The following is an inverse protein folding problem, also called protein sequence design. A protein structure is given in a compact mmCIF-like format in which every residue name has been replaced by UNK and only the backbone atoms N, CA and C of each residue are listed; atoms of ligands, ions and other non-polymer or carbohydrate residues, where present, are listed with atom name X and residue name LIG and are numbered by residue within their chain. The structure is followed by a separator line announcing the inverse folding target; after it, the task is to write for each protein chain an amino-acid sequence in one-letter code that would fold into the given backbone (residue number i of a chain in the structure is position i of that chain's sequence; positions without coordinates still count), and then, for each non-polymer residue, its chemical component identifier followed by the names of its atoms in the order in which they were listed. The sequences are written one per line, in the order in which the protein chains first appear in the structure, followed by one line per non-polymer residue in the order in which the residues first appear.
data_IF_103245509085
#
_entry.id   IF_103245509085
#
_cell.length_a   1.000
_cell.length_b   1.000
_cell.length_c   1.000
_cell.angle_alpha   90.00
_cell.angle_beta   90.00
_cell.angle_gamma   90.00
#
_symmetry.space_group_name_H-M   'P 1'
#
loop_
_entity.id
_entity.type
_entity.pdbx_description
1 polymer ?
#
# COMPACT_ATOMS: atom_id res chain seq x y z
N UNK A 1 -10.61 -37.42 -37.51
CA UNK A 1 -10.85 -35.66 -38.04
C UNK A 1 -11.76 -35.26 -36.54
N UNK A 2 -12.81 -36.63 -35.94
CA UNK A 2 -13.38 -35.68 -34.74
C UNK A 2 -11.86 -35.51 -33.56
N UNK A 3 -11.15 -36.67 -33.37
CA UNK A 3 -10.24 -35.87 -32.39
C UNK A 3 -9.20 -34.69 -33.31
N UNK A 4 -9.05 -34.18 -33.95
CA UNK A 4 -8.09 -33.53 -34.29
C UNK A 4 -9.11 -32.55 -34.38
N UNK A 5 -10.27 -32.32 -34.25
CA UNK A 5 -11.41 -31.11 -34.28
C UNK A 5 -11.62 -30.83 -32.12
N UNK A 6 -11.13 -31.95 -31.64
CA UNK A 6 -11.53 -31.94 -30.48
C UNK A 6 -10.31 -31.44 -29.95
N UNK A 7 -9.22 -31.75 -30.27
CA UNK A 7 -7.59 -30.99 -29.95
C UNK A 7 -8.18 -29.50 -30.19
N UNK A 8 -8.24 -29.59 -31.44
CA UNK A 8 -8.25 -27.41 -31.66
C UNK A 8 -9.25 -26.88 -30.80
N UNK A 9 -10.47 -27.66 -30.36
CA UNK A 9 -11.10 -27.07 -29.51
C UNK A 9 -10.72 -26.44 -27.63
N UNK A 10 -9.93 -27.78 -27.40
CA UNK A 10 -9.35 -27.36 -26.06
C UNK A 10 -8.31 -26.47 -26.23
N UNK A 11 -7.19 -26.11 -27.34
CA UNK A 11 -5.90 -25.46 -27.74
C UNK A 11 -7.21 -23.58 -27.65
N UNK A 12 -8.00 -23.67 -27.58
CA UNK A 12 -9.06 -22.31 -28.10
C UNK A 12 -9.97 -21.64 -26.75
N UNK A 13 -10.04 -22.68 -25.84
CA UNK A 13 -10.13 -22.13 -24.40
C UNK A 13 -9.36 -21.71 -23.45
N UNK A 14 -8.81 -20.87 -23.13
CA UNK A 14 -8.17 -20.54 -21.96
C UNK A 14 -8.31 -21.18 -21.02
N UNK A 15 -9.54 -21.38 -20.02
CA UNK A 15 -9.71 -22.07 -18.92
C UNK A 15 -9.31 -23.37 -18.89
N UNK A 16 -9.72 -24.29 -19.79
CA UNK A 16 -9.56 -25.69 -20.47
C UNK A 16 -8.01 -26.06 -20.51
N UNK A 17 -7.98 -25.36 -21.52
CA UNK A 17 -5.95 -25.22 -21.42
C UNK A 17 -5.19 -25.06 -20.08
N UNK A 18 -5.40 -24.31 -19.15
CA UNK A 18 -5.24 -23.76 -18.14
C UNK A 18 -5.33 -25.03 -17.14
N UNK A 19 -6.60 -25.88 -17.05
CA UNK A 19 -6.45 -26.89 -16.22
C UNK A 19 -5.86 -28.55 -16.75
N UNK A 20 -5.59 -28.17 -17.92
CA UNK A 20 -4.95 -29.42 -18.67
C UNK A 20 -3.09 -29.15 -18.24
N UNK A 21 -2.71 -28.19 -18.24
CA UNK A 21 -1.55 -27.29 -18.25
C UNK A 21 -1.14 -28.02 -16.98
N UNK A 22 -2.18 -27.49 -15.40
CA UNK A 22 -1.58 -27.71 -13.90
C UNK A 22 -2.03 -29.64 -14.14
N UNK A 23 -2.65 -30.24 -14.83
CA UNK A 23 -3.39 -31.17 -14.26
C UNK A 23 -1.89 -32.20 -15.10
N UNK A 24 -1.29 -31.85 -16.35
CA UNK A 24 -0.06 -32.50 -16.74
C UNK A 24 0.84 -32.22 -15.70
N UNK A 25 1.25 -30.99 -15.43
CA UNK A 25 2.33 -30.43 -14.91
C UNK A 25 2.59 -31.52 -13.22
N UNK A 26 1.42 -31.13 -12.53
CA UNK A 26 1.11 -32.08 -11.35
C UNK A 26 1.39 -33.48 -11.64
N UNK A 27 1.02 -34.20 -12.69
CA UNK A 27 0.97 -35.90 -13.01
C UNK A 27 2.45 -36.30 -13.29
N UNK A 28 3.21 -35.18 -14.02
CA UNK A 28 4.64 -35.44 -14.00
C UNK A 28 5.28 -35.16 -13.39
N UNK A 29 5.29 -33.77 -12.27
CA UNK A 29 6.20 -33.68 -11.48
C UNK A 29 5.79 -34.30 -9.85
N UNK A 30 4.57 -34.55 -9.75
CA UNK A 30 4.43 -35.59 -8.62
C UNK A 30 4.32 -37.06 -9.09
N UNK A 31 3.87 -37.67 -10.16
CA UNK A 31 3.96 -39.12 -10.78
C UNK A 31 4.95 -39.43 -10.97
N UNK A 32 6.30 -38.61 -11.43
CA UNK A 32 7.23 -39.37 -11.48
C UNK A 32 8.41 -40.08 -11.07
N UNK A 33 8.40 -38.64 -9.61
CA UNK A 33 9.14 -39.29 -8.45
C UNK A 33 7.99 -40.43 -7.83
N UNK A 34 6.86 -40.15 -7.63
CA UNK A 34 5.86 -41.66 -7.14
C UNK A 34 6.54 -42.74 -7.92
N UNK A 35 6.51 -42.90 -8.80
CA UNK A 35 7.23 -43.80 -9.85
C UNK A 35 8.06 -44.50 -9.41
N UNK A 36 9.68 -43.42 -9.34
CA UNK A 36 10.93 -43.94 -9.53
C UNK A 36 10.69 -44.86 -7.89
N UNK A 37 10.75 -44.06 -7.05
CA UNK A 37 10.29 -44.03 -5.53
C UNK A 37 9.23 -45.93 -5.28
N UNK A 38 8.43 -45.83 -6.05
CA UNK A 38 7.65 -47.44 -5.85
C UNK A 38 7.75 -48.32 -6.69
N UNK A 39 9.09 -48.41 -7.76
CA UNK A 39 9.70 -49.26 -8.40
C UNK A 39 10.96 -49.82 -7.40
N UNK A 40 11.15 -49.25 -6.31
CA UNK A 40 12.01 -49.90 -5.69
C UNK A 40 11.89 -50.14 -4.48
N UNK A 41 10.91 -49.57 -3.96
CA UNK A 41 10.32 -49.61 -2.36
C UNK A 41 8.87 -49.96 -1.88
N UNK A 42 8.14 -50.36 -3.70
CA UNK A 42 6.82 -50.98 -3.84
C UNK A 42 5.88 -49.66 -3.34
N UNK A 43 4.64 -50.42 -3.91
CA UNK A 43 3.76 -49.26 -3.96
C UNK A 43 3.16 -48.17 -2.74
N UNK A 44 3.01 -49.38 -1.73
CA UNK A 44 2.44 -48.74 -0.28
C UNK A 44 4.01 -47.67 0.29
N UNK A 45 4.91 -48.28 0.61
CA UNK A 45 6.10 -47.66 0.83
C UNK A 45 6.23 -46.21 0.02
N UNK A 46 6.11 -46.37 -0.84
CA UNK A 46 6.82 -45.08 -2.32
C UNK A 46 5.48 -43.81 -2.52
N UNK A 47 4.55 -44.57 -1.92
CA UNK A 47 2.76 -43.67 -1.56
C UNK A 47 3.73 -42.86 -0.28
N UNK A 48 3.92 -43.39 0.62
CA UNK A 48 4.29 -42.35 2.16
C UNK A 48 5.33 -41.76 1.96
N UNK A 49 6.28 -41.74 1.30
CA UNK A 49 7.22 -41.24 0.74
C UNK A 49 7.20 -40.27 0.03
N UNK A 50 6.96 -40.18 -1.17
CA UNK A 50 6.19 -39.43 -1.82
C UNK A 50 5.50 -38.27 -1.13
N UNK A 51 4.64 -38.97 -0.85
CA UNK A 51 3.46 -37.85 -0.35
C UNK A 51 4.25 -36.98 0.85
N UNK A 52 4.62 -37.71 1.88
CA UNK A 52 5.54 -36.84 2.95
C UNK A 52 6.69 -35.50 2.29
N UNK A 53 7.58 -36.16 1.43
CA UNK A 53 8.46 -35.20 0.40
C UNK A 53 7.41 -33.99 -0.14
N UNK A 54 6.36 -34.12 -0.99
CA UNK A 54 5.60 -33.03 -1.31
C UNK A 54 4.94 -32.33 0.18
N UNK A 55 4.55 -32.89 0.93
CA UNK A 55 3.89 -31.88 2.16
C UNK A 55 5.59 -31.11 2.50
N UNK A 56 6.45 -31.95 2.89
CA UNK A 56 7.44 -31.28 3.70
C UNK A 56 8.38 -30.09 2.28
N UNK A 57 7.95 -30.08 1.02
CA UNK A 57 8.51 -29.05 0.06
C UNK A 57 7.13 -28.34 0.05
N UNK A 58 6.15 -28.51 0.54
CA UNK A 58 4.82 -27.40 0.73
C UNK A 58 5.34 -26.42 1.69
N UNK A 59 5.35 -27.61 3.03
CA UNK A 59 6.24 -26.60 4.35
C UNK A 59 7.15 -25.33 4.26
N UNK A 60 8.21 -25.89 3.22
CA UNK A 60 9.13 -24.76 2.85
C UNK A 60 9.20 -23.86 1.83
N UNK A 61 8.05 -24.35 1.04
CA UNK A 61 7.24 -23.55 0.46
C UNK A 61 6.25 -21.99 0.77
N UNK A 62 5.75 -22.58 1.41
CA UNK A 62 4.48 -21.48 2.36
C UNK A 62 5.44 -20.93 3.19
N UNK A 63 6.44 -21.70 3.87
CA UNK A 63 7.05 -20.81 4.89
C UNK A 63 7.82 -19.91 4.00
N UNK A 64 8.12 -19.65 3.11
CA UNK A 64 9.21 -18.80 2.56
C UNK A 64 8.05 -17.45 1.91
N UNK A 65 6.90 -18.17 1.75
CA UNK A 65 5.59 -17.01 1.17
C UNK A 65 5.39 -16.54 2.51
N UNK A 66 5.41 -17.32 3.80
CA UNK A 66 5.31 -16.39 4.57
C UNK A 66 5.54 -15.28 5.65
N UNK A 67 7.22 -16.02 5.24
CA UNK A 67 7.67 -14.61 5.81
C UNK A 67 7.79 -13.76 4.65
N UNK A 68 8.00 -13.90 3.30
CA UNK A 68 8.34 -12.64 2.51
C UNK A 68 6.76 -12.27 1.86
N UNK A 69 5.42 -12.50 2.23
CA UNK A 69 4.47 -12.13 1.75
C UNK A 69 3.94 -12.12 0.19
N UNK A 70 4.37 -13.43 -0.07
CA UNK A 70 4.75 -13.96 -1.52
C UNK A 70 3.53 -14.81 -2.00
N UNK A 71 3.24 -15.00 -3.22
CA UNK A 71 2.59 -16.56 -3.30
C UNK A 71 0.83 -16.03 -3.50
N UNK A 72 0.56 -17.10 -2.59
CA UNK A 72 -1.06 -17.28 -2.69
C UNK A 72 -1.10 -16.00 -1.43
N UNK A 73 -0.81 -15.18 -1.31
CA UNK A 73 -1.03 -13.78 0.26
C UNK A 73 -2.38 -13.46 0.18
N UNK A 74 -3.06 -13.01 1.46
CA UNK A 74 -4.43 -12.63 1.41
C UNK A 74 -4.22 -11.14 0.65
N UNK A 75 -5.09 -10.07 1.13
CA UNK A 75 -5.07 -8.82 0.32
C UNK A 75 -4.21 -8.06 0.86
N UNK A 76 -3.45 -6.97 0.00
CA UNK A 76 -2.54 -6.10 0.48
C UNK A 76 -3.12 -5.23 1.05
N UNK A 77 -2.80 -4.26 2.11
CA UNK A 77 -3.02 -2.72 3.07
C UNK A 77 -3.27 -1.91 1.50
N UNK A 78 -4.28 -1.57 2.24
CA UNK A 78 -5.24 -0.28 0.93
C UNK A 78 -5.94 0.52 1.91
N UNK A 79 -5.89 1.70 1.61
CA UNK A 79 -6.87 2.80 2.08
C UNK A 79 -7.98 2.16 1.59
N UNK A 80 -9.09 2.40 2.68
CA UNK A 80 -10.41 1.97 2.55
C UNK A 80 -11.24 3.99 3.15
N UNK A 81 -12.05 4.59 2.27
CA UNK A 81 -12.80 5.30 2.26
C UNK A 81 -14.06 5.20 3.67
N UNK A 82 -14.05 5.71 4.38
CA UNK A 82 -15.17 5.49 5.41
C UNK A 82 -16.17 6.63 5.50
N UNK A 83 -15.96 7.63 5.32
CA UNK A 83 -16.92 9.06 5.05
C UNK A 83 -16.11 9.98 4.16
N UNK A 84 -17.22 10.69 3.53
CA UNK A 84 -16.88 11.86 2.72
C UNK A 84 -17.50 12.90 2.84
N UNK A 85 -17.01 13.98 3.42
CA UNK A 85 -17.35 15.32 4.33
C UNK A 85 -17.24 16.47 3.46
N UNK A 86 -18.21 17.28 3.21
CA UNK A 86 -18.06 18.67 2.55
C UNK A 86 -18.58 19.67 3.75
N UNK A 87 -17.79 20.56 3.63
CA UNK A 87 -17.53 21.89 3.87
C UNK A 87 -17.31 21.44 5.79
N UNK A 88 -18.17 21.36 6.60
CA UNK A 88 -17.66 21.25 8.18
C UNK A 88 -17.41 20.06 8.78
N UNK A 89 -16.35 19.48 9.29
CA UNK A 89 -15.63 18.30 9.32
C UNK A 89 -16.17 17.64 10.85
N UNK A 90 -16.95 19.50 11.43
CA UNK A 90 -17.46 18.73 13.13
C UNK A 90 -18.88 17.96 12.68
N UNK A 91 -19.60 17.72 11.57
CA UNK A 91 -20.66 17.10 11.21
C UNK A 91 -20.16 15.55 10.33
N UNK A 92 -18.95 15.33 10.27
CA UNK A 92 -18.41 13.84 9.79
C UNK A 92 -19.23 12.89 10.80
N UNK A 93 -19.20 11.80 10.16
CA UNK A 93 -19.84 10.47 10.61
C UNK A 93 -18.59 10.27 11.83
N UNK A 94 -17.26 10.53 11.39
CA UNK A 94 -15.95 10.16 12.31
C UNK A 94 -15.99 10.96 13.22
N UNK A 95 -16.25 10.74 14.63
CA UNK A 95 -15.66 11.68 16.00
C UNK A 95 -14.32 12.28 15.78
N UNK A 96 -13.17 10.92 15.28
CA UNK A 96 -11.64 11.26 15.48
C UNK A 96 -11.87 12.22 14.12
N UNK A 97 -12.39 12.73 13.03
CA UNK A 97 -12.19 13.31 12.17
C UNK A 97 -12.43 14.93 12.82
N UNK A 98 -13.70 15.25 13.70
CA UNK A 98 -14.00 16.35 14.12
C UNK A 98 -12.87 17.26 14.82
N UNK A 99 -11.95 16.17 15.10
CA UNK A 99 -11.22 16.76 15.80
C UNK A 99 -9.86 17.42 15.05
N UNK A 100 -9.80 17.56 13.34
CA UNK A 100 -9.12 18.37 12.89
C UNK A 100 -10.51 19.87 12.76
N UNK A 101 -9.56 21.46 13.35
CA UNK A 101 -10.39 22.56 12.08
C UNK A 101 -10.70 21.96 10.84
N UNK A 102 -11.70 23.27 10.90
CA UNK A 102 -12.13 23.06 8.96
C UNK A 102 -10.81 24.02 8.57
N UNK A 103 -10.54 23.48 7.64
CA UNK A 103 -9.47 24.28 6.40
C UNK A 103 -9.64 25.59 6.73
N UNK A 104 -11.04 26.36 6.81
CA UNK A 104 -10.78 27.93 6.29
C UNK A 104 -10.62 28.46 7.87
N UNK A 105 -10.54 27.98 8.62
CA UNK A 105 -9.77 27.92 10.16
C UNK A 105 -8.53 28.21 10.60
N UNK A 106 -7.88 27.48 9.33
CA UNK A 106 -6.10 27.59 9.41
C UNK A 106 -5.44 28.47 8.59
N UNK A 107 -4.63 29.06 9.02
CA UNK A 107 -3.87 29.66 8.04
C UNK A 107 -3.20 28.82 6.56
N UNK A 108 -3.53 29.81 5.90
CA UNK A 108 -3.22 29.13 4.36
C UNK A 108 -1.17 28.74 4.69
N UNK A 109 -0.83 27.99 3.27
CA UNK A 109 0.74 27.13 3.21
C UNK A 109 1.13 29.03 2.54
N UNK A 110 1.11 29.73 2.38
CA UNK A 110 1.22 30.94 1.32
C UNK A 110 1.54 31.80 2.86
N UNK A 111 0.34 32.26 3.73
CA UNK A 111 0.17 32.73 5.03
C UNK A 111 2.15 32.62 6.14
N UNK A 112 2.14 30.95 5.77
CA UNK A 112 2.53 30.24 6.60
C UNK A 112 3.78 30.78 6.54
N UNK A 113 4.38 30.87 5.39
CA UNK A 113 5.93 31.03 4.57
C UNK A 113 5.78 32.85 4.75
N UNK A 114 4.77 33.49 5.08
CA UNK A 114 4.92 34.73 5.14
C UNK A 114 5.13 35.52 6.80
N UNK A 115 4.91 34.84 7.38
CA UNK A 115 4.84 34.77 9.11
C UNK A 115 6.38 34.01 9.09
N UNK A 116 6.49 32.91 8.11
CA UNK A 116 7.79 32.53 8.59
C UNK A 116 9.20 33.54 8.76
N UNK A 117 10.54 33.35 9.41
CA UNK A 117 11.51 33.65 8.61
C UNK A 117 12.37 32.94 8.21
N UNK A 118 11.71 31.55 7.68
CA UNK A 118 12.85 30.85 7.35
C UNK A 118 13.36 30.65 5.56
N UNK A 119 14.51 30.31 5.76
CA UNK A 119 15.29 30.88 4.47
C UNK A 119 14.67 30.14 3.23
N UNK A 120 14.62 28.65 3.71
CA UNK A 120 14.21 28.06 2.25
C UNK A 120 12.97 28.03 2.20
N UNK A 121 12.20 28.81 3.13
CA UNK A 121 10.62 28.58 2.41
C UNK A 121 10.36 30.22 1.80
N UNK A 122 11.43 30.61 2.16
CA UNK A 122 11.12 31.97 1.66
C UNK A 122 11.39 32.08 0.34
N UNK A 123 12.74 31.09 -0.27
CA UNK A 123 13.17 31.36 -1.18
C UNK A 123 12.63 30.60 -2.13
N UNK A 124 11.72 29.50 -1.99
CA UNK A 124 11.34 29.08 -3.21
C UNK A 124 9.83 29.56 -2.87
N UNK A 125 9.48 30.30 -2.13
CA UNK A 125 7.56 30.98 -2.07
C UNK A 125 7.70 31.76 -1.98
N UNK A 126 8.34 32.66 -1.40
CA UNK A 126 8.89 34.47 -0.99
C UNK A 126 9.44 35.15 -2.34
N UNK A 127 10.11 34.36 -3.36
CA UNK A 127 10.87 35.09 -4.63
C UNK A 127 10.19 35.26 -5.46
N UNK A 128 10.11 36.42 -6.17
CA UNK A 128 9.79 36.81 -7.91
C UNK A 128 11.11 36.81 -8.91
N UNK A 129 11.12 36.34 -10.18
CA UNK A 129 11.68 36.81 -10.96
C UNK A 129 12.22 38.66 -11.16
N UNK A 130 13.48 38.63 -11.00
CA UNK A 130 13.80 40.37 -11.39
C UNK A 130 14.21 40.25 -13.25
N UNK A 131 14.09 41.35 -13.31
CA UNK A 131 14.80 42.05 -14.66
C UNK A 131 16.27 41.80 -14.87
N UNK A 132 17.40 41.66 -13.80
CA UNK A 132 18.40 41.43 -13.95
C UNK A 132 18.53 39.70 -14.00
N UNK A 133 17.86 38.88 -14.17
CA UNK A 133 17.84 37.53 -14.33
C UNK A 133 17.43 37.03 -15.83
N UNK A 134 16.35 38.18 -15.91
CA UNK A 134 15.77 38.06 -16.94
C UNK A 134 15.93 38.99 -18.46
N UNK A 135 17.05 39.34 -18.63
CA UNK A 135 17.55 40.59 -19.79
C UNK A 135 16.83 40.17 -21.48
N UNK A 136 16.05 39.11 -21.31
CA UNK A 136 15.71 38.87 -23.02
C UNK A 136 14.26 39.14 -22.84
N UNK A 137 13.39 39.26 -21.65
CA UNK A 137 11.84 39.36 -21.56
C UNK A 137 11.68 41.03 -21.62
N UNK A 138 10.50 41.29 -22.26
CA UNK A 138 10.14 42.92 -22.01
C UNK A 138 9.22 43.06 -21.03
N UNK A 139 8.51 44.30 -20.67
CA UNK A 139 8.29 44.85 -19.22
C UNK A 139 7.21 44.01 -18.89
N UNK A 140 6.62 43.69 -20.18
CA UNK A 140 5.16 43.16 -19.79
C UNK A 140 5.04 41.74 -20.07
N UNK A 141 5.82 41.11 -20.48
CA UNK A 141 6.27 39.61 -20.56
C UNK A 141 6.92 39.14 -19.19
N UNK A 142 7.75 40.00 -18.23
CA UNK A 142 8.17 40.25 -16.85
C UNK A 142 7.27 40.15 -15.55
N UNK A 143 5.94 41.26 -16.20
CA UNK A 143 5.42 41.24 -15.45
C UNK A 143 4.43 40.26 -15.29
N UNK A 144 3.75 39.97 -16.52
CA UNK A 144 3.32 38.49 -16.79
C UNK A 144 3.67 37.01 -15.84
N UNK A 145 5.23 37.55 -16.12
CA UNK A 145 5.90 35.96 -15.32
C UNK A 145 5.78 36.21 -13.98
N UNK A 146 6.04 37.83 -13.72
CA UNK A 146 6.33 37.87 -12.02
C UNK A 146 4.91 37.33 -11.71
N UNK A 147 3.83 37.69 -12.06
CA UNK A 147 2.34 37.14 -11.73
C UNK A 147 2.10 35.93 -11.47
N UNK A 148 2.23 35.28 -13.10
CA UNK A 148 2.37 33.94 -12.80
C UNK A 148 3.00 32.83 -11.47
N UNK A 149 4.61 33.51 -10.83
CA UNK A 149 4.87 33.13 -9.96
C UNK A 149 4.63 33.55 -8.52
N UNK A 150 4.00 34.68 -8.72
CA UNK A 150 3.08 35.07 -7.80
C UNK A 150 2.06 33.64 -7.10
N UNK A 151 1.29 34.24 -8.56
CA UNK A 151 0.15 33.06 -7.98
C UNK A 151 0.43 31.45 -7.29
N UNK A 152 1.62 30.78 -8.51
CA UNK A 152 2.42 29.33 -7.60
C UNK A 152 2.53 29.71 -5.79
N UNK A 153 2.71 31.23 -5.95
CA UNK A 153 2.74 31.01 -4.16
C UNK A 153 1.88 31.31 -3.27
N UNK A 154 1.16 31.97 -3.94
CA UNK A 154 -0.41 32.19 -3.48
C UNK A 154 -1.18 30.89 -3.17
N UNK A 155 -1.16 29.89 -4.27
CA UNK A 155 -1.96 28.74 -3.99
C UNK A 155 -1.08 27.28 -3.46
N UNK A 156 -0.03 27.92 -2.58
CA UNK A 156 0.81 26.90 -2.14
C UNK A 156 0.02 26.44 -0.80
N UNK A 157 -0.38 24.82 -0.90
CA UNK A 157 -0.92 23.60 0.13
C UNK A 157 0.34 23.44 1.17
N UNK A 158 -0.53 23.11 2.52
CA UNK A 158 0.48 23.29 4.02
C UNK A 158 1.28 21.75 3.70
N UNK A 159 0.60 21.04 2.90
CA UNK A 159 1.28 19.84 2.17
C UNK A 159 2.36 20.08 1.15
N UNK A 160 2.10 20.77 0.31
CA UNK A 160 3.38 21.32 -0.32
C UNK A 160 4.87 21.86 0.73
N UNK A 161 3.95 22.29 1.55
CA UNK A 161 5.50 23.92 2.12
C UNK A 161 5.96 22.43 3.26
N UNK A 162 5.04 21.50 3.97
CA UNK A 162 5.82 20.32 4.40
C UNK A 162 6.72 19.96 3.91
N UNK A 163 6.65 19.64 2.66
CA UNK A 163 7.45 19.16 1.60
C UNK A 163 9.08 19.57 1.25
N UNK A 164 9.04 20.85 1.44
CA UNK A 164 9.78 21.68 1.56
C UNK A 164 10.65 22.54 2.40
N UNK A 165 9.95 22.61 3.40
CA UNK A 165 10.18 23.58 4.85
C UNK A 165 9.50 23.12 6.26
N UNK A 166 9.43 21.69 6.40
CA UNK A 166 9.03 21.32 7.66
C UNK A 166 8.76 21.87 8.82
N UNK A 167 10.12 22.22 8.80
CA UNK A 167 9.68 23.55 10.46
C UNK A 167 9.41 24.71 10.38
N UNK A 168 8.38 25.11 9.47
CA UNK A 168 7.59 25.72 8.97
C UNK A 168 6.47 25.60 9.74
N UNK A 169 5.76 24.12 9.48
CA UNK A 169 4.53 23.36 9.43
C UNK A 169 4.09 23.27 10.91
N UNK A 170 5.54 22.47 11.31
CA UNK A 170 5.81 22.15 12.75
C UNK A 170 5.52 23.49 13.58
N UNK A 171 6.38 24.39 13.36
CA UNK A 171 6.62 25.66 14.26
C UNK A 171 5.09 26.41 14.53
N UNK A 172 4.13 26.05 13.38
CA UNK A 172 2.78 26.65 13.33
C UNK A 172 1.56 25.43 14.11
N UNK A 173 2.46 24.21 14.69
CA UNK A 173 1.68 23.09 15.16
C UNK A 173 0.80 22.24 14.31
N UNK A 174 1.52 22.23 12.79
CA UNK A 174 1.08 21.34 12.19
C UNK A 174 1.20 19.89 12.34
N UNK A 175 2.32 19.59 13.08
CA UNK A 175 2.81 18.46 14.15
C UNK A 175 1.75 17.52 14.54
N UNK A 176 0.80 18.78 15.66
CA UNK A 176 -0.06 17.65 16.35
C UNK A 176 -1.42 18.76 16.21
N UNK A 177 -2.18 18.66 15.58
CA UNK A 177 -3.37 19.72 15.34
C UNK A 177 -4.51 18.47 16.22
N UNK A 178 -5.15 18.62 17.31
CA UNK A 178 -5.83 17.56 18.03
C UNK A 178 -5.40 16.03 17.53
N UNK A 179 -4.37 15.70 17.38
CA UNK A 179 -4.05 14.32 17.21
C UNK A 179 -3.63 13.97 16.07
N UNK A 180 -3.78 14.76 14.69
CA UNK A 180 -3.48 15.39 13.80
C UNK A 180 -2.17 15.45 13.18
N UNK A 181 -1.76 14.50 12.27
CA UNK A 181 -0.32 15.12 12.06
C UNK A 181 -0.30 15.59 10.02
N UNK A 182 0.33 16.83 10.01
CA UNK A 182 0.25 16.94 8.44
C UNK A 182 1.06 16.31 7.68
N UNK A 183 0.59 15.64 6.66
CA UNK A 183 1.94 14.99 6.04
C UNK A 183 2.14 15.74 4.73
N UNK A 184 3.37 15.60 4.48
CA UNK A 184 4.22 16.06 3.41
C UNK A 184 3.77 15.68 2.20
N UNK A 185 3.66 16.22 0.77
CA UNK A 185 3.03 15.20 -0.44
C UNK A 185 3.94 14.30 -0.88
N UNK A 186 5.12 14.50 -0.35
CA UNK A 186 6.47 13.28 -0.68
C UNK A 186 5.62 11.90 0.05
N UNK A 187 4.67 12.37 1.56
CA UNK A 187 4.12 10.90 2.20
C UNK A 187 2.73 10.79 1.80
N UNK A 188 1.93 11.82 1.25
CA UNK A 188 0.82 11.57 0.95
C UNK A 188 0.45 11.17 -0.15
N UNK A 189 1.65 10.28 -0.57
CA UNK A 189 0.58 10.19 -2.32
C UNK A 189 -0.31 8.86 -2.65
N UNK A 190 -0.22 8.24 -1.59
CA UNK A 190 -0.54 6.52 -1.55
C UNK A 190 -2.51 7.04 -1.28
N UNK A 191 -2.37 7.95 -0.13
CA UNK A 191 -3.56 8.32 0.30
C UNK A 191 -4.61 9.37 -0.53
N UNK A 192 -3.91 10.33 -1.20
CA UNK A 192 -4.70 11.00 -2.00
C UNK A 192 -4.67 10.26 -3.35
N UNK A 193 -3.95 9.76 -3.99
CA UNK A 193 -4.61 8.48 -4.85
C UNK A 193 -5.71 7.94 -4.93
N UNK A 194 -6.23 7.11 -3.17
CA UNK A 194 -6.82 6.22 -3.15
C UNK A 194 -8.36 7.07 -2.68
N UNK A 195 -8.20 8.44 -2.10
CA UNK A 195 -8.66 9.43 -1.91
C UNK A 195 -9.64 9.95 -3.92
N UNK A 196 -8.54 10.42 -4.67
CA UNK A 196 -8.94 10.68 -5.97
C UNK A 196 -10.25 9.38 -6.47
N UNK A 197 -9.61 7.80 -6.50
CA UNK A 197 -10.43 7.66 -7.25
C UNK A 197 -11.61 7.37 -6.64
N UNK A 198 -11.49 7.28 -5.19
CA UNK A 198 -13.05 7.40 -4.79
C UNK A 198 -13.98 8.77 -4.92
N UNK A 199 -13.42 9.52 -4.53
CA UNK A 199 -13.80 10.88 -5.18
C UNK A 199 -14.84 11.20 -6.17
N UNK A 200 -13.85 10.35 -7.57
CA UNK A 200 -14.32 10.46 -9.25
C UNK A 200 -15.55 9.36 -9.17
N UNK A 201 -15.64 8.37 -8.11
CA UNK A 201 -16.50 7.23 -8.20
C UNK A 201 -17.69 7.73 -7.62
N UNK A 202 -17.83 8.87 -6.67
CA UNK A 202 -18.90 9.43 -5.64
C UNK A 202 -19.96 9.84 -6.75
N UNK A 203 -21.53 9.55 -6.53
CA UNK A 203 -22.31 10.00 -7.30
C UNK A 203 -22.98 11.26 -7.09
N UNK A 204 -22.36 12.29 -6.13
CA UNK A 204 -22.66 13.03 -5.60
C UNK A 204 -21.96 14.74 -5.71
N UNK A 205 -20.80 13.84 -6.68
CA UNK A 205 -19.83 14.97 -6.25
C UNK A 205 -19.61 15.66 -7.56
N UNK A 206 -20.51 14.69 -8.89
CA UNK A 206 -20.29 15.54 -9.85
C UNK A 206 -18.53 15.74 -10.78
N UNK A 207 -17.40 15.08 -10.31
CA UNK A 207 -16.44 15.00 -10.90
C UNK A 207 -16.21 14.34 -11.82
N UNK A 208 -15.92 14.58 -13.38
CA UNK A 208 -15.36 13.92 -14.67
C UNK A 208 -13.98 13.74 -14.38
N UNK A 209 -13.12 14.18 -13.84
CA UNK A 209 -11.36 14.53 -14.04
C UNK A 209 -10.83 15.01 -13.20
N UNK A 210 -9.40 14.64 -12.35
CA UNK A 210 -8.74 14.88 -11.48
C UNK A 210 -8.23 16.77 -11.94
N UNK A 211 -8.73 16.85 -13.11
CA UNK A 211 -8.40 18.13 -13.37
C UNK A 211 -9.48 19.47 -12.87
N UNK A 212 -10.72 18.65 -12.52
CA UNK A 212 -11.85 19.60 -11.97
C UNK A 212 -11.57 20.07 -10.11
N UNK A 213 -10.84 19.65 -10.02
CA UNK A 213 -10.27 19.52 -8.26
C UNK A 213 -8.91 19.83 -8.32
N UNK A 214 -8.52 20.35 -6.99
CA UNK A 214 -7.36 20.62 -6.71
C UNK A 214 -7.14 20.01 -5.18
N UNK A 215 -5.86 19.08 -5.30
CA UNK A 215 -5.33 18.56 -3.93
C UNK A 215 -5.18 19.41 -3.07
N UNK A 216 -5.75 19.64 -1.37
CA UNK A 216 -5.40 20.63 -0.39
C UNK A 216 -4.03 20.07 0.27
N UNK A 217 -4.71 19.19 1.24
CA UNK A 217 -3.82 18.76 2.57
C UNK A 217 -4.27 17.49 2.87
N UNK A 218 -2.93 16.69 3.39
CA UNK A 218 -3.38 15.40 3.59
C UNK A 218 -3.00 15.60 5.16
N UNK A 219 -3.42 14.55 5.81
CA UNK A 219 -3.42 14.35 7.62
C UNK A 219 -3.53 13.07 7.80
N UNK A 220 -2.58 12.73 8.52
CA UNK A 220 -2.79 11.26 9.40
C UNK A 220 -2.75 11.30 11.15
N UNK A 221 -3.61 10.24 11.48
CA UNK A 221 -3.85 9.94 13.03
C UNK A 221 -3.45 8.80 13.64
N UNK A 222 -3.11 8.66 14.34
CA UNK A 222 -2.73 7.07 14.54
C UNK A 222 -1.48 6.29 13.76
N UNK A 223 -1.87 4.49 14.00
CA UNK A 223 -0.60 4.33 13.37
C UNK A 223 0.47 3.88 14.57
N UNK A 224 1.72 3.56 14.08
CA UNK A 224 2.66 3.08 14.77
C UNK A 224 3.73 4.20 14.96
N UNK A 225 4.43 4.48 16.32
CA UNK A 225 5.18 6.04 15.94
C UNK A 225 6.16 5.64 14.98
N UNK A 226 6.50 6.69 14.79
CA UNK A 226 7.43 7.06 13.40
C UNK A 226 8.98 6.96 14.34
N UNK A 227 10.17 6.94 13.72
CA UNK A 227 11.51 7.80 13.44
C UNK A 227 11.50 9.31 13.87
N UNK A 228 11.87 10.03 14.62
CA UNK A 228 11.96 11.44 14.84
C UNK A 228 12.59 11.79 13.59
N UNK A 229 12.91 12.57 13.02
CA UNK A 229 13.77 12.99 11.41
C UNK A 229 15.61 12.81 11.78
N UNK A 230 16.09 12.82 13.05
CA UNK A 230 17.23 12.92 13.27
C UNK A 230 17.66 11.93 14.03
N UNK A 231 17.22 10.24 14.29
CA UNK A 231 17.28 9.30 15.32
C UNK A 231 18.76 8.71 15.28
N UNK A 232 18.90 8.93 17.02
CA UNK A 232 19.96 8.26 17.53
C UNK A 232 19.83 6.57 17.22
N UNK A 233 21.35 5.79 17.13
CA UNK A 233 21.15 4.65 17.27
C UNK A 233 20.47 3.80 18.58
N UNK A 234 20.67 4.63 19.70
CA UNK A 234 19.43 4.01 20.78
C UNK A 234 18.00 4.41 20.50
N UNK A 235 17.45 4.80 19.82
CA UNK A 235 16.12 5.11 19.02
C UNK A 235 15.60 3.94 18.75
N UNK A 236 16.54 4.43 17.88
CA UNK A 236 16.33 3.06 16.71
C UNK A 236 16.04 2.23 17.39
N UNK A 237 16.87 1.16 18.68
CA UNK A 237 16.68 -0.16 19.61
C UNK A 237 15.57 0.28 20.06
N UNK A 238 15.27 1.17 20.83
CA UNK A 238 14.24 1.56 21.63
C UNK A 238 13.19 1.37 21.15
N UNK A 239 12.77 1.48 19.32
CA UNK A 239 11.95 1.26 18.76
C UNK A 239 11.75 0.23 17.84
N UNK A 240 12.64 -0.34 17.98
CA UNK A 240 12.43 -1.88 17.29
C UNK A 240 11.77 -2.72 18.32
N UNK A 241 12.49 -2.88 19.67
CA UNK A 241 12.33 -3.00 20.87
C UNK A 241 10.39 -3.16 21.37
N UNK A 242 10.08 -1.75 21.31
CA UNK A 242 8.53 -1.54 21.27
C UNK A 242 7.79 -1.70 20.13
N UNK A 243 8.21 -1.17 18.89
CA UNK A 243 7.20 -2.25 18.03
C UNK A 243 7.57 -3.67 17.97
N UNK A 244 7.86 -4.45 18.15
CA UNK A 244 7.94 -5.88 18.58
C UNK A 244 7.41 -5.87 19.33
N UNK A 245 6.89 -5.52 20.59
CA UNK A 245 6.37 -5.92 21.93
C UNK A 245 4.80 -5.42 21.52
N UNK A 246 4.61 -4.58 20.42
CA UNK A 246 3.33 -4.20 20.16
C UNK A 246 3.02 -5.02 19.02
N UNK A 247 2.15 -6.32 19.35
CA UNK A 247 1.49 -7.09 18.62
C UNK A 247 0.07 -6.86 17.67
N UNK A 248 -0.81 -5.97 18.21
CA UNK A 248 -1.59 -5.14 17.95
C UNK A 248 -1.29 -3.89 17.01
N UNK A 249 -1.87 -4.30 15.85
CA UNK A 249 -1.58 -2.77 14.65
C UNK A 249 -2.19 -1.54 15.12
N UNK A 250 -1.99 -0.42 15.88
CA UNK A 250 -2.80 0.60 16.03
C UNK A 250 -3.25 1.06 14.51
N UNK A 251 -4.84 1.18 14.70
CA UNK A 251 -5.81 1.96 13.53
C UNK A 251 -5.05 3.18 13.26
N UNK A 252 -4.86 3.50 11.60
CA UNK A 252 -4.71 5.20 11.22
C UNK A 252 -4.99 5.46 10.24
N UNK A 253 -5.66 6.67 10.68
CA UNK A 253 -6.59 7.47 9.87
C UNK A 253 -5.92 8.59 8.62
N UNK A 254 -6.43 8.35 7.45
CA UNK A 254 -6.34 9.62 7.19
C UNK A 254 -7.79 10.66 6.43
N UNK A 255 -7.24 11.86 6.80
CA UNK A 255 -7.87 12.67 6.03
C UNK A 255 -7.44 13.38 4.51
N UNK A 256 -7.84 12.90 3.09
CA UNK A 256 -7.49 14.06 2.15
C UNK A 256 -8.14 15.25 1.77
N UNK A 257 -7.69 16.39 1.93
CA UNK A 257 -8.73 17.71 1.40
C UNK A 257 -8.71 17.95 0.20
N UNK A 258 -9.73 18.28 -0.31
CA UNK A 258 -9.95 18.78 -1.86
C UNK A 258 -11.14 19.82 -2.22
N UNK A 259 -10.79 20.89 -2.96
CA UNK A 259 -11.75 21.63 -3.31
C UNK A 259 -12.09 21.59 -4.96
N UNK A 260 -13.05 22.26 -5.38
CA UNK A 260 -13.19 22.32 -6.77
C UNK A 260 -12.17 23.21 -7.30
N UNK A 261 -12.34 23.25 -8.59
CA UNK A 261 -11.19 24.29 -9.43
C UNK A 261 -11.88 25.25 -10.21
N UNK A 262 -11.75 26.22 -10.38
CA UNK A 262 -12.93 27.58 -11.36
C UNK A 262 -12.43 27.04 -12.36
N UNK A 263 -13.07 26.80 -13.21
CA UNK A 263 -13.38 26.21 -14.69
C UNK A 263 -12.49 27.13 -15.47
N UNK A 264 -11.38 26.56 -15.84
CA UNK A 264 -10.36 27.21 -16.99
C UNK A 264 -10.33 27.29 -18.51
N UNK A 265 -11.24 27.78 -19.63
CA UNK A 265 -10.96 27.55 -20.52
C UNK A 265 -9.36 27.68 -21.53
N UNK A 266 -9.05 26.62 -22.19
CA UNK A 266 -8.09 26.81 -22.66
C UNK A 266 -8.35 26.94 -24.03
N UNK A 267 -7.04 27.91 -24.84
CA UNK A 267 -7.44 27.41 -26.00
C UNK A 267 -6.32 26.38 -26.56
N UNK A 268 -6.83 25.80 -27.83
CA UNK A 268 -5.69 24.63 -28.03
C UNK A 268 -4.22 24.93 -28.25
N UNK A 269 -3.49 24.33 -27.87
CA UNK A 269 -2.01 24.58 -27.94
C UNK A 269 -1.15 25.60 -26.94
N UNK A 270 -2.35 26.31 -25.88
CA UNK A 270 -1.74 27.06 -24.64
C UNK A 270 -1.29 26.10 -23.84
N UNK A 271 -0.25 26.56 -23.00
CA UNK A 271 -0.19 25.94 -21.64
C UNK A 271 -1.24 25.74 -20.66
N UNK A 272 -1.73 24.41 -20.54
CA UNK A 272 -3.51 24.94 -19.11
C UNK A 272 -2.82 25.27 -17.87
N UNK A 273 -3.14 26.27 -17.75
CA UNK A 273 -3.01 27.17 -16.29
C UNK A 273 -3.03 26.83 -15.50
N UNK A 274 -2.25 26.73 -14.20
CA UNK A 274 -2.41 26.14 -12.58
C UNK A 274 -3.71 26.13 -12.23
N UNK A 275 -4.12 25.04 -11.87
CA UNK A 275 -5.26 25.04 -11.29
C UNK A 275 -5.50 25.77 -9.67
N UNK A 276 -6.54 26.75 -10.04
CA UNK A 276 -6.53 27.78 -8.15
C UNK A 276 -8.25 27.06 -7.74
N UNK A 277 -8.09 26.68 -6.82
CA UNK A 277 -9.14 26.51 -5.69
C UNK A 277 -10.12 27.65 -5.99
N UNK A 278 -11.69 26.77 -6.14
CA UNK A 278 -12.29 27.88 -5.68
C UNK A 278 -13.23 28.05 -4.32
N UNK A 279 -12.92 29.30 -3.93
CA UNK A 279 -12.89 29.56 -2.44
C UNK A 279 -14.22 29.63 -1.69
N UNK A 280 -15.19 29.65 -2.68
CA UNK A 280 -16.53 29.89 -2.92
C UNK A 280 -17.51 28.41 -2.23
N UNK A 281 -16.40 27.17 -3.00
CA UNK A 281 -17.24 25.87 -2.86
C UNK A 281 -16.39 25.10 -1.59
N UNK A 282 -17.62 24.41 -1.08
CA UNK A 282 -16.92 23.38 0.27
C UNK A 282 -15.51 22.70 -0.09
N UNK A 283 -14.89 22.95 1.16
CA UNK A 283 -13.51 21.88 0.96
C UNK A 283 -14.24 20.39 1.61
N UNK A 284 -13.96 19.60 0.27
CA UNK A 284 -14.29 17.98 0.55
C UNK A 284 -13.55 17.46 1.51
N UNK A 285 -13.68 16.72 2.58
CA UNK A 285 -12.64 15.47 3.11
C UNK A 285 -12.99 14.36 3.10
N UNK A 286 -11.72 13.82 2.71
CA UNK A 286 -11.85 12.27 2.23
C UNK A 286 -11.22 11.82 3.48
N UNK A 287 -12.39 10.89 4.46
CA UNK A 287 -11.68 10.55 5.44
C UNK A 287 -11.56 8.67 5.16
N UNK A 288 -10.22 8.66 5.57
CA UNK A 288 -10.33 7.00 4.87
C UNK A 288 -9.05 6.23 6.12
N UNK A 289 -9.41 4.78 6.33
CA UNK A 289 -8.87 3.93 7.78
C UNK A 289 -7.98 3.10 6.29
N UNK A 290 -6.73 2.58 7.08
CA UNK A 290 -5.45 2.16 6.77
C UNK A 290 -6.23 0.78 6.85
N UNK A 291 -6.47 -0.20 6.22
CA UNK A 291 -6.34 -1.52 5.81
C UNK A 291 -5.18 -2.19 5.85
N UNK A 292 -4.92 -2.79 6.95
CA UNK A 292 -3.67 -3.75 6.96
C UNK A 292 -3.27 -5.20 5.93
N UNK A 293 -4.46 -5.39 5.34
CA UNK A 293 -5.30 -6.92 4.66
C UNK A 293 -4.66 -7.58 5.20
N UNK A 294 -4.54 -9.41 4.97
CA UNK A 294 -4.62 -10.53 5.88
C UNK A 294 -2.75 -11.06 4.69
N UNK A 295 -1.93 -10.18 4.00
CA UNK A 295 -1.26 -10.51 2.88
C UNK A 295 -0.71 -12.12 3.80
N UNK A 296 -0.12 -12.01 5.11
CA UNK A 296 0.83 -13.33 5.65
C UNK A 296 -0.29 -14.69 6.33
N UNK A 297 -1.70 -14.22 6.47
CA UNK A 297 -2.76 -14.98 7.08
C UNK A 297 -2.80 -16.25 6.43
N UNK A 298 -2.98 -16.38 4.71
CA UNK A 298 -2.78 -17.45 3.72
C UNK A 298 -1.71 -18.45 3.67
N UNK A 299 -1.14 -17.86 3.44
CA UNK A 299 0.39 -18.59 3.65
C UNK A 299 0.74 -19.31 4.75
N UNK A 300 0.85 -18.92 6.02
CA UNK A 300 0.88 -19.40 7.32
C UNK A 300 -0.02 -20.73 7.52
N UNK A 301 -1.64 -20.44 7.23
CA UNK A 301 -2.32 -21.20 7.42
C UNK A 301 -1.95 -22.64 6.19
N UNK A 302 -1.62 -22.66 5.08
CA UNK A 302 -0.76 -23.72 4.50
C UNK A 302 -0.03 -24.26 5.04
N UNK A 303 1.30 -23.55 5.57
CA UNK A 303 2.39 -23.48 6.10
C UNK A 303 1.72 -24.85 7.49
N UNK A 304 1.09 -24.11 8.21
CA UNK A 304 0.83 -24.96 9.39
C UNK A 304 0.02 -26.09 9.26
N UNK A 305 -1.18 -26.31 7.89
CA UNK A 305 -1.60 -27.31 7.45
C UNK A 305 -0.62 -28.49 7.06
N UNK A 306 0.20 -28.06 6.46
CA UNK A 306 1.22 -28.75 5.67
C UNK A 306 2.51 -29.39 6.49
N UNK A 307 2.79 -28.82 7.37
CA UNK A 307 3.20 -29.40 8.51
C UNK A 307 2.86 -30.42 9.49
N UNK A 308 1.60 -29.95 10.16
CA UNK A 308 1.37 -31.03 10.60
C UNK A 308 0.78 -32.54 9.69
N UNK A 309 0.17 -32.58 8.54
CA UNK A 309 0.20 -33.04 7.39
C UNK A 309 1.41 -34.06 7.56
N UNK A 310 2.92 -33.07 6.91
CA UNK A 310 3.96 -33.60 7.29
C UNK A 310 4.84 -34.17 8.02
N UNK A 311 4.44 -33.87 9.63
CA UNK A 311 5.36 -34.50 10.56
C UNK A 311 3.84 -35.85 11.16
N UNK A 312 2.46 -36.01 10.46
CA UNK A 312 1.87 -37.27 10.64
C UNK A 312 2.65 -38.33 9.69
N UNK A 313 2.85 -37.72 8.30
CA UNK A 313 3.37 -38.64 7.66
C UNK A 313 4.86 -39.62 8.37
N UNK A 314 5.83 -38.35 8.49
CA UNK A 314 6.93 -38.72 9.30
C UNK A 314 7.02 -39.72 10.44
N UNK A 315 5.73 -39.33 11.07
CA UNK A 315 5.81 -40.18 12.50
C UNK A 315 5.15 -42.05 11.91
N UNK A 316 4.65 -41.95 10.70
CA UNK A 316 3.78 -43.17 9.80
C UNK A 316 5.18 -44.28 9.44
N UNK A 317 6.27 -43.08 8.89
CA UNK A 317 7.60 -43.85 8.44
C UNK A 317 8.14 -44.46 9.55
N UNK A 318 8.25 -43.42 10.54
CA UNK A 318 9.16 -44.08 11.75
C UNK A 318 8.57 -45.16 12.41
N UNK A 319 7.34 -45.13 12.80
CA UNK A 319 6.68 -46.66 13.34
C UNK A 319 6.58 -47.91 12.25
N UNK A 320 6.19 -47.49 10.84
CA UNK A 320 6.93 -48.58 10.40
C UNK A 320 8.32 -49.28 10.06
N UNK A 321 9.26 -48.22 10.19
CA UNK A 321 10.54 -48.06 10.12
C UNK A 321 10.82 -49.40 11.40
N UNK A 322 10.47 -49.25 12.87
CA UNK A 322 10.37 -49.73 14.04
C UNK A 322 10.15 -51.54 13.68
N UNK A 323 8.95 -51.36 13.19
CA UNK A 323 8.23 -52.64 12.78
C UNK A 323 9.03 -53.43 11.98
N UNK A 324 9.39 -52.92 10.92
CA UNK A 324 10.58 -53.54 10.00
C UNK A 324 11.48 -54.13 10.78
N UNK A 325 12.27 -53.32 11.84
CA UNK A 325 13.34 -53.98 12.57
C UNK A 325 13.59 -54.79 13.52
N UNK A 326 12.14 -54.97 14.47
CA UNK A 326 11.65 -56.29 14.91
C UNK A 326 11.44 -56.98 14.86
N UNK A 327 10.24 -57.12 12.91
CA UNK A 327 9.97 -58.29 12.44
C UNK A 327 11.51 -58.85 11.89
N UNK A 328 13.09 -57.98 11.72
CA UNK A 328 14.03 -58.56 11.27
C UNK A 328 14.62 -59.20 12.44
N UNK A 329 14.41 -58.06 13.59
CA UNK A 329 15.14 -59.21 14.60
C UNK A 329 14.48 -60.66 15.32
N UNK A 330 13.71 -60.63 15.02
CA UNK A 330 12.84 -62.13 14.76
C UNK A 330 13.20 -62.63 14.09
N UNK A 331 13.03 -62.78 12.75
CA UNK A 331 14.14 -63.56 12.00
C UNK A 331 15.30 -63.99 12.20
N UNK A 332 15.80 -62.91 12.44
CA UNK A 332 17.84 -63.74 13.00
C UNK A 332 17.97 -64.33 14.10
N UNK A 333 16.64 -64.18 15.20
CA UNK A 333 16.62 -64.94 16.60
C UNK A 333 15.80 -66.54 15.96
N UNK A 334 14.86 -66.61 15.01
CA UNK A 334 14.35 -67.57 14.55
C UNK A 334 14.90 -68.63 13.30
N UNK A 335 16.21 -68.21 12.99
CA UNK A 335 17.11 -68.81 11.98
C UNK A 335 16.08 -69.14 10.89
N UNK A 336 14.88 -69.19 10.61
CA UNK A 336 14.29 -69.20 9.41
C UNK A 336 13.42 -68.12 8.91
#
# INVERSE_FOLDING_TARGET
MSELISLAGIAWDPQIRGILTVATGSVVLLGSVWLIISTNSGTRVGTLIATAGFFGWMVILAATWWIYGTGWKGENPSWQVIDINVGDLGQSGLPEARLLPNSDDLQSGYELVLASSDSRAQAEYNTLPSAEENPDLSETELAELQASVQLKNEIVTRSELAAVAPEVTDGAGFDDIGGWELLPTTLAGDAQAQAVADVLEHPSLNFSSSADFKLLDAYTRGGKDSLKDNPNRLDRIVQWITSSAQFTHPTRYSIVQLQEVIPQNVAPGETPPRPVADESKPVISVIMIRDLGAVRLRPALVTIGSLFIFLALCYWLHVRDKEVMTRREEFEKTGK
#
